data_IF_202263606242
#
_entry.id   IF_202263606242
#
_cell.length_a   1.000
_cell.length_b   1.000
_cell.length_c   1.000
_cell.angle_alpha   90.00
_cell.angle_beta   90.00
_cell.angle_gamma   90.00
#
_symmetry.space_group_name_H-M   'P 1'
#
loop_
_entity.id
_entity.type
_entity.pdbx_description
1 polymer ?
#
# COMPACT_ATOMS: atom_id res chain seq x y z
N UNK A 1 3.84 26.69 -0.55
CA UNK A 1 2.74 27.25 0.41
C UNK A 1 1.85 26.32 0.74
N UNK A 2 1.20 24.96 -0.34
CA UNK A 2 0.81 23.86 -0.23
C UNK A 2 1.21 22.82 0.59
N UNK A 3 2.12 22.59 0.96
CA UNK A 3 2.66 21.43 1.75
C UNK A 3 3.07 22.07 3.32
N UNK A 4 3.34 23.35 3.10
CA UNK A 4 3.11 23.77 4.76
C UNK A 4 1.75 23.83 5.32
N UNK A 5 0.79 24.27 4.50
CA UNK A 5 -0.64 24.28 4.60
C UNK A 5 -1.12 22.93 5.49
N UNK A 6 -0.79 22.15 4.58
CA UNK A 6 -0.85 20.57 5.25
C UNK A 6 -0.18 20.31 6.20
N UNK A 7 0.90 20.41 6.57
CA UNK A 7 2.08 20.12 7.57
C UNK A 7 1.64 20.99 9.13
N UNK A 8 1.65 22.28 8.90
CA UNK A 8 0.70 23.43 10.02
C UNK A 8 -0.43 22.87 10.44
N UNK A 9 -1.16 22.45 9.58
CA UNK A 9 -2.49 22.33 9.93
C UNK A 9 -2.60 20.93 10.62
N UNK A 10 -2.01 19.99 10.25
CA UNK A 10 -2.08 18.76 11.11
C UNK A 10 -0.93 18.61 11.95
N UNK A 11 -0.32 19.59 11.96
CA UNK A 11 0.45 19.77 13.74
C UNK A 11 -0.69 20.65 14.93
N UNK A 12 -1.70 21.49 14.41
CA UNK A 12 -2.17 22.44 14.91
C UNK A 12 -3.66 21.71 15.64
N UNK A 13 -3.87 20.32 15.83
CA UNK A 13 -5.30 19.43 15.79
C UNK A 13 -6.13 20.51 16.61
N UNK A 14 -7.28 20.60 15.99
CA UNK A 14 -8.55 21.19 16.47
C UNK A 14 -8.40 22.40 16.60
N UNK A 15 -7.62 22.91 16.10
CA UNK A 15 -7.43 24.77 15.63
C UNK A 15 -8.08 24.70 14.24
N UNK A 16 -8.06 26.12 14.01
CA UNK A 16 -8.67 26.28 12.08
C UNK A 16 -7.29 25.81 11.44
N UNK A 17 -7.44 25.72 10.01
CA UNK A 17 -6.61 25.24 9.14
C UNK A 17 -5.78 26.43 9.07
N UNK A 18 -4.39 26.20 9.01
CA UNK A 18 -2.62 27.11 8.96
C UNK A 18 -3.67 27.99 7.45
N UNK A 19 -2.76 29.48 8.18
CA UNK A 19 -3.08 30.42 7.54
C UNK A 19 -2.79 30.21 5.61
N UNK A 20 -1.63 29.54 5.52
CA UNK A 20 -1.60 29.08 3.98
C UNK A 20 -2.45 28.28 3.07
N UNK A 21 -3.53 28.04 4.15
CA UNK A 21 -4.71 27.36 3.42
C UNK A 21 -5.23 28.10 2.94
N UNK A 22 -5.38 29.20 3.31
CA UNK A 22 -6.43 31.07 3.11
C UNK A 22 -5.73 30.80 1.11
N UNK A 23 -4.64 30.76 1.08
CA UNK A 23 -4.43 31.23 -0.44
C UNK A 23 -4.64 30.60 -1.52
N UNK A 24 -4.98 29.57 -1.21
CA UNK A 24 -6.10 28.21 -1.80
C UNK A 24 -7.25 28.37 -2.01
N UNK A 25 -7.99 27.94 -3.16
CA UNK A 25 -9.55 27.96 -3.57
C UNK A 25 -9.61 26.05 -3.72
N UNK A 26 -10.82 25.83 -3.27
CA UNK A 26 -10.87 24.08 -4.02
C UNK A 26 -10.67 23.55 -4.94
N UNK A 27 -10.37 24.51 -6.22
CA UNK A 27 -9.70 23.99 -7.69
C UNK A 27 -8.39 23.82 -7.47
N UNK A 28 -8.08 24.60 -6.61
CA UNK A 28 -6.61 24.96 -6.57
C UNK A 28 -5.77 23.71 -5.69
N UNK A 29 -6.59 23.15 -4.79
CA UNK A 29 -6.00 22.03 -3.93
C UNK A 29 -6.53 20.40 -4.95
N UNK A 30 -7.23 20.90 -5.36
CA UNK A 30 -7.40 19.25 -6.16
C UNK A 30 -6.59 19.50 -7.33
N UNK A 31 -5.96 20.28 -7.66
CA UNK A 31 -4.88 20.42 -8.66
C UNK A 31 -3.10 20.21 -8.09
N UNK A 32 -3.16 20.61 -6.96
CA UNK A 32 -2.35 19.90 -5.97
C UNK A 32 -2.53 18.72 -5.44
N UNK A 33 -3.37 17.69 -5.12
CA UNK A 33 -3.54 16.49 -4.65
C UNK A 33 -3.49 15.42 -6.08
N UNK A 34 -3.90 16.32 -7.45
CA UNK A 34 -3.80 14.96 -8.54
C UNK A 34 -2.31 15.28 -9.08
N UNK A 35 -1.58 16.61 -8.97
CA UNK A 35 -0.07 16.57 -9.03
C UNK A 35 0.61 15.29 -8.07
N UNK A 36 0.16 15.41 -6.59
CA UNK A 36 0.84 14.21 -6.02
C UNK A 36 0.31 12.73 -6.33
N UNK A 37 -0.93 12.64 -6.51
CA UNK A 37 -1.05 11.73 -7.10
C UNK A 37 -0.71 11.46 -8.14
N UNK A 38 -0.22 11.90 -9.15
CA UNK A 38 0.99 11.55 -10.59
C UNK A 38 2.02 11.11 -9.96
N UNK A 39 2.53 12.42 -9.23
CA UNK A 39 3.76 11.85 -8.33
C UNK A 39 4.37 10.24 -7.66
N UNK A 40 3.11 10.01 -6.95
CA UNK A 40 3.10 9.14 -5.98
C UNK A 40 3.36 7.95 -7.52
N UNK A 41 1.73 8.39 -8.26
CA UNK A 41 1.50 6.93 -9.12
C UNK A 41 3.06 6.36 -10.07
N UNK A 42 3.61 7.47 -10.30
CA UNK A 42 5.02 7.25 -11.52
C UNK A 42 6.36 6.77 -10.56
N UNK A 43 6.52 7.71 -9.80
CA UNK A 43 7.47 6.69 -8.68
C UNK A 43 6.80 5.63 -7.81
N UNK A 44 5.96 5.33 -6.77
CA UNK A 44 5.79 4.79 -6.07
C UNK A 44 4.43 3.59 -6.36
N UNK A 45 3.86 4.06 -7.54
CA UNK A 45 2.66 2.97 -7.95
C UNK A 45 3.01 2.04 -8.97
N UNK A 46 2.10 2.29 -9.86
CA UNK A 46 1.74 1.17 -11.00
C UNK A 46 2.63 2.08 -12.17
N UNK A 47 3.36 3.09 -12.11
CA UNK A 47 4.00 3.47 -12.98
C UNK A 47 4.84 2.81 -13.90
N UNK A 48 5.94 1.60 -13.44
CA UNK A 48 6.75 1.00 -13.96
C UNK A 48 6.45 -0.20 -13.00
N UNK A 49 6.21 -1.78 -13.56
CA UNK A 49 6.33 -2.83 -13.08
C UNK A 49 7.54 -3.28 -11.73
N UNK A 50 9.20 -2.81 -12.09
CA UNK A 50 9.95 -2.64 -11.43
C UNK A 50 9.22 -2.15 -10.07
N UNK A 51 8.78 -0.76 -9.62
CA UNK A 51 8.46 -0.46 -8.73
C UNK A 51 7.73 -0.82 -7.92
N UNK A 52 6.55 -1.71 -8.53
CA UNK A 52 6.04 -2.48 -7.09
C UNK A 52 6.33 -3.85 -6.86
N UNK A 53 7.11 -4.43 -8.13
CA UNK A 53 7.61 -6.18 -7.81
C UNK A 53 8.64 -6.27 -6.46
N UNK A 54 9.42 -4.72 -6.42
CA UNK A 54 10.44 -4.77 -5.51
C UNK A 54 9.61 -5.04 -3.74
N UNK A 55 8.71 -5.15 -3.89
CA UNK A 55 8.15 -5.25 -2.53
C UNK A 55 7.32 -6.48 -2.05
N UNK A 56 8.02 -7.61 -3.30
CA UNK A 56 7.84 -9.06 -3.18
C UNK A 56 8.44 -9.56 -1.41
N UNK A 57 9.66 -8.25 -1.39
CA UNK A 57 10.32 -8.77 -0.91
C UNK A 57 9.33 -9.09 1.16
N UNK A 58 8.59 -7.75 1.20
CA UNK A 58 8.13 -7.44 2.15
C UNK A 58 6.55 -8.29 2.31
N UNK A 59 6.24 -9.05 1.42
CA UNK A 59 5.04 -9.85 0.82
C UNK A 59 5.84 -11.08 1.27
N UNK A 60 6.89 -11.33 0.79
CA UNK A 60 7.18 -13.04 1.51
C UNK A 60 8.00 -13.39 3.23
N UNK A 61 8.49 -11.86 3.06
CA UNK A 61 8.28 -12.11 4.97
C UNK A 61 7.23 -11.53 5.82
N UNK A 62 6.07 -11.41 5.14
CA UNK A 62 4.68 -11.56 5.64
C UNK A 62 4.02 -12.47 5.90
N UNK A 63 4.34 -13.11 4.84
CA UNK A 63 4.11 -14.87 4.10
C UNK A 63 4.81 -15.92 5.46
N UNK A 64 5.69 -15.44 5.61
CA UNK A 64 6.58 -16.26 6.63
C UNK A 64 5.86 -16.46 8.03
N UNK A 65 5.80 -15.20 8.41
CA UNK A 65 4.88 -14.45 9.95
C UNK A 65 3.68 -14.69 10.23
N UNK A 66 2.88 -14.95 8.86
CA UNK A 66 1.63 -15.18 9.02
C UNK A 66 0.85 -16.81 9.14
N UNK A 67 2.00 -17.72 8.76
CA UNK A 67 1.68 -19.23 8.81
C UNK A 67 1.62 -19.59 9.96
N UNK A 68 0.71 -20.43 10.47
CA UNK A 68 0.62 -21.13 11.60
C UNK A 68 1.23 -22.03 12.17
N UNK A 69 2.13 -22.29 11.28
CA UNK A 69 3.36 -23.23 11.88
C UNK A 69 4.88 -22.31 11.49
N UNK A 70 4.45 -21.36 11.64
CA UNK A 70 5.66 -20.45 12.05
C UNK A 70 5.77 -19.99 13.85
N UNK A 71 7.41 -20.84 13.73
CA UNK A 71 7.58 -20.10 15.30
C UNK A 71 8.10 -18.93 15.33
N UNK A 72 7.88 -17.72 14.07
CA UNK A 72 7.87 -16.35 15.07
C UNK A 72 6.93 -16.04 15.47
N UNK A 73 6.74 -14.18 16.17
CA UNK A 73 6.64 -13.83 16.96
C UNK A 73 4.86 -13.75 16.37
N UNK A 74 3.78 -13.65 17.52
CA UNK A 74 2.25 -13.67 17.23
C UNK A 74 2.03 -12.45 16.38
N UNK A 75 2.70 -11.42 16.61
CA UNK A 75 2.51 -9.95 16.12
C UNK A 75 4.02 -9.66 15.43
N UNK A 76 4.15 -8.70 14.38
CA UNK A 76 5.06 -8.30 14.02
C UNK A 76 4.63 -6.90 13.70
N UNK A 77 5.30 -6.04 13.93
CA UNK A 77 4.93 -4.44 13.27
C UNK A 77 6.17 -3.59 12.46
N UNK A 78 6.21 -3.34 11.28
CA UNK A 78 7.14 -2.63 10.17
C UNK A 78 6.83 -0.81 10.32
N UNK A 79 7.08 -0.17 10.81
CA UNK A 79 7.49 1.32 10.25
C UNK A 79 8.40 1.83 9.39
N UNK A 80 7.41 2.36 8.08
CA UNK A 80 8.18 2.92 6.85
C UNK A 80 7.59 4.10 6.17
N UNK A 81 7.98 4.57 4.83
CA UNK A 81 7.46 5.44 4.57
C UNK A 81 6.30 5.43 3.72
N UNK A 82 5.72 6.71 3.14
CA UNK A 82 4.75 6.67 2.29
C UNK A 82 5.08 5.84 0.96
N UNK A 83 5.94 6.37 0.46
CA UNK A 83 6.52 5.59 -0.87
C UNK A 83 6.70 3.89 -1.03
N UNK A 84 7.21 3.49 0.29
CA UNK A 84 7.40 2.19 0.69
C UNK A 84 5.56 1.21 1.07
N UNK A 85 4.75 1.80 1.36
CA UNK A 85 3.66 1.64 1.78
C UNK A 85 3.05 1.36 0.28
N UNK A 86 2.72 2.63 -0.19
CA UNK A 86 2.38 2.63 -1.14
C UNK A 86 2.93 1.20 -3.02
N UNK A 87 4.06 1.38 -2.37
CA UNK A 87 4.65 0.07 -2.88
C UNK A 87 4.30 -1.07 -2.70
N UNK A 88 3.73 -1.12 -1.40
CA UNK A 88 3.19 -2.20 -0.78
C UNK A 88 1.52 -2.81 -1.69
N UNK A 89 0.76 -1.59 -1.34
CA UNK A 89 -0.41 -1.87 -1.96
C UNK A 89 -0.70 -1.78 -3.46
N UNK A 90 0.21 -1.32 -4.14
CA UNK A 90 0.15 -1.72 -6.05
C UNK A 90 0.49 -3.03 -6.26
N UNK A 91 1.82 -3.50 -5.52
CA UNK A 91 1.72 -4.93 -5.39
C UNK A 91 0.98 -6.20 -4.75
N UNK A 92 0.14 -5.34 -4.06
CA UNK A 92 -1.06 -6.67 -3.87
C UNK A 92 -2.29 -6.15 -4.61
N UNK A 93 -2.02 -5.22 -6.03
CA UNK A 93 -3.11 -4.98 -7.18
C UNK A 93 -4.22 -4.16 -6.67
N UNK A 94 -4.03 -3.61 -5.17
CA UNK A 94 -4.99 -2.27 -4.98
C UNK A 94 -4.89 -0.69 -5.58
N UNK A 95 -6.42 -0.48 -5.89
CA UNK A 95 -6.02 1.10 -6.11
C UNK A 95 -5.84 0.84 -7.71
N UNK A 96 -5.63 -0.11 -8.48
CA UNK A 96 -5.18 0.10 -9.97
C UNK A 96 -6.76 0.71 -10.79
N UNK A 97 -5.98 1.67 -11.23
CA UNK A 97 -6.63 1.98 -12.45
C UNK A 97 -6.75 1.23 -13.64
N UNK A 98 -7.88 1.36 -14.26
CA UNK A 98 -7.93 0.63 -15.52
C UNK A 98 -6.87 0.87 -16.91
N UNK A 99 -6.58 2.49 -16.68
CA UNK A 99 -5.73 3.00 -18.03
C UNK A 99 -4.75 3.87 -16.82
N UNK A 100 -3.34 3.62 -17.15
CA UNK A 100 -2.09 4.29 -16.28
C UNK A 100 -2.78 6.59 -16.19
N UNK A 101 -2.49 6.25 -14.96
CA UNK A 101 -2.58 7.84 -15.05
C UNK A 101 -1.87 8.68 -15.28
N UNK A 102 -2.42 9.68 -16.19
CA UNK A 102 -1.55 11.28 -17.15
C UNK A 102 -2.19 12.16 -16.91
N UNK A 103 -1.33 13.50 -16.56
CA UNK A 103 -1.77 14.53 -16.74
C UNK A 103 -3.37 15.44 -17.19
N UNK A 104 -3.53 13.96 -18.35
CA UNK A 104 -4.80 14.13 -18.99
C UNK A 104 -5.98 13.83 -18.31
N UNK A 105 -5.55 13.38 -16.79
CA UNK A 105 -7.02 12.34 -16.22
C UNK A 105 -7.04 13.72 -14.66
N UNK A 106 -7.19 14.59 -15.04
CA UNK A 106 -7.36 15.58 -13.22
C UNK A 106 -8.82 15.70 -13.15
N UNK A 107 -9.44 16.02 -14.78
CA UNK A 107 -10.93 15.33 -14.45
C UNK A 107 -11.40 13.89 -14.08
N UNK A 108 -10.84 13.08 -14.10
CA UNK A 108 -11.52 11.60 -14.15
C UNK A 108 -11.21 11.26 -13.10
N UNK A 109 -12.37 10.24 -12.65
CA UNK A 109 -12.29 9.36 -11.22
C UNK A 109 -11.43 8.64 -11.59
N UNK A 110 -10.58 8.80 -10.70
CA UNK A 110 -9.36 7.96 -10.68
C UNK A 110 -9.69 7.27 -8.97
N UNK A 111 -8.94 5.79 -9.14
CA UNK A 111 -8.74 4.43 -8.32
C UNK A 111 -7.48 5.41 -7.05
N UNK A 112 -6.50 5.60 -7.54
CA UNK A 112 -5.24 6.11 -7.19
C UNK A 112 -5.32 7.24 -6.99
N UNK A 113 -5.76 7.52 -5.57
CA UNK A 113 -5.78 9.17 -4.78
C UNK A 113 -5.41 9.03 -3.55
N UNK A 114 -4.05 8.88 -3.77
CA UNK A 114 -2.89 9.55 -2.35
C UNK A 114 -3.43 9.92 -0.95
N UNK A 115 -4.49 11.18 -0.97
CA UNK A 115 -4.67 11.84 -0.22
C UNK A 115 -5.66 10.92 0.91
N UNK A 116 -6.21 9.93 0.03
CA UNK A 116 -7.55 9.11 0.75
C UNK A 116 -6.63 7.76 0.98
N UNK A 117 -5.52 7.36 0.56
CA UNK A 117 -5.16 5.94 0.59
C UNK A 117 -3.87 5.94 1.45
N UNK A 118 -3.16 6.72 1.04
CA UNK A 118 -1.85 6.87 2.04
C UNK A 118 -1.64 8.54 2.76
N UNK A 119 -2.32 8.88 3.47
CA UNK A 119 -2.52 9.89 4.61
C UNK A 119 -1.38 9.69 5.26
N UNK A 120 -1.33 10.46 5.81
CA UNK A 120 -0.17 10.43 7.91
C UNK A 120 -1.13 9.33 8.26
N UNK A 121 -0.04 8.39 8.75
CA UNK A 121 -0.35 7.16 9.70
C UNK A 121 -0.98 5.96 8.85
N UNK A 122 -1.56 6.17 7.64
CA UNK A 122 -1.98 4.82 7.12
C UNK A 122 -0.90 3.99 7.36
N UNK A 123 -1.78 2.65 7.42
CA UNK A 123 -1.29 1.90 8.12
C UNK A 123 -2.13 0.52 7.20
N UNK A 124 -1.44 -0.29 6.97
CA UNK A 124 -1.76 -1.91 6.76
C UNK A 124 -1.62 -2.95 7.65
N UNK A 125 -2.52 -4.24 7.51
CA UNK A 125 -2.57 -5.18 8.58
C UNK A 125 -2.91 -6.41 7.83
N UNK A 126 -2.52 -7.46 8.51
CA UNK A 126 -3.10 -8.82 7.98
C UNK A 126 -3.23 -9.63 9.50
N UNK A 127 -4.28 -9.97 9.45
CA UNK A 127 -4.96 -10.45 10.65
C UNK A 127 -5.37 -12.11 10.78
N UNK A 128 -4.54 -13.41 10.81
CA UNK A 128 -4.79 -14.58 10.94
C UNK A 128 -6.13 -14.90 12.00
N UNK A 129 -6.61 -15.50 11.52
CA UNK A 129 -7.44 -16.05 12.33
C UNK A 129 -8.07 -18.08 12.35
N UNK A 130 -7.78 -18.59 13.20
CA UNK A 130 -7.80 -19.87 13.09
C UNK A 130 -9.80 -20.21 13.09
N UNK A 131 -10.06 -20.61 12.04
CA UNK A 131 -11.41 -20.74 12.45
C UNK A 131 -11.41 -22.35 12.11
N UNK A 132 -12.83 -22.57 12.42
CA UNK A 132 -13.27 -23.96 12.69
C UNK A 132 -14.26 -24.31 11.76
N UNK A 133 -13.74 -24.25 10.57
CA UNK A 133 -14.27 -24.43 9.17
C UNK A 133 -13.52 -25.18 8.27
N UNK A 134 -13.54 -25.87 7.02
CA UNK A 134 -12.97 -26.90 6.56
C UNK A 134 -12.40 -25.92 5.61
N UNK A 135 -12.08 -24.81 5.20
CA UNK A 135 -11.70 -23.87 4.62
C UNK A 135 -10.49 -23.32 5.70
N UNK A 136 -9.53 -24.11 6.85
CA UNK A 136 -8.77 -23.66 7.48
C UNK A 136 -8.69 -21.93 7.80
N UNK A 137 -7.03 -21.65 8.40
CA UNK A 137 -6.78 -20.39 8.50
C UNK A 137 -7.37 -19.53 7.53
N UNK A 138 -8.22 -18.40 7.90
CA UNK A 138 -8.47 -17.56 7.16
C UNK A 138 -7.46 -15.58 7.89
N UNK A 139 -7.45 -15.09 6.54
CA UNK A 139 -6.60 -13.72 6.97
C UNK A 139 -7.86 -12.68 6.51
N UNK A 140 -7.93 -11.46 7.60
CA UNK A 140 -8.38 -10.90 7.39
C UNK A 140 -7.43 -9.12 7.00
N UNK A 141 -7.49 -8.45 5.81
CA UNK A 141 -6.58 -7.50 5.47
C UNK A 141 -7.18 -6.32 6.05
N UNK A 142 -6.83 -5.27 6.40
CA UNK A 142 -6.89 -4.07 6.75
C UNK A 142 -6.02 -2.82 6.20
N UNK A 143 -6.90 -2.06 5.29
CA UNK A 143 -6.13 -0.93 5.36
C UNK A 143 -6.45 0.08 5.75
N UNK A 144 -6.01 1.31 6.27
CA UNK A 144 -6.64 2.47 7.11
C UNK A 144 -7.21 2.02 8.14
N UNK A 145 -7.33 0.56 9.24
CA UNK A 145 -8.32 0.44 10.14
C UNK A 145 -9.92 -0.44 9.46
N UNK A 146 -9.98 -0.14 8.39
CA UNK A 146 -10.89 -0.86 7.44
C UNK A 146 -10.55 -2.13 7.01
N UNK A 147 -11.73 -3.06 6.51
CA UNK A 147 -11.47 -4.30 6.29
C UNK A 147 -11.41 -4.17 4.48
N UNK A 148 -10.53 -4.80 3.91
CA UNK A 148 -10.53 -4.44 2.55
C UNK A 148 -10.34 -6.09 1.74
N UNK A 149 -10.70 -6.35 0.09
CA UNK A 149 -10.71 -7.25 -0.10
C UNK A 149 -9.71 -7.05 -1.44
N UNK A 150 -9.19 -8.08 -0.93
CA UNK A 150 -7.55 -8.10 -2.11
C UNK A 150 -7.99 -8.48 -3.34
N UNK A 151 -7.65 -8.79 -4.89
CA UNK A 151 -8.10 -9.46 -5.82
C UNK A 151 -7.77 -11.09 -5.76
N UNK A 152 -8.11 -11.64 -6.25
CA UNK A 152 -8.46 -13.17 -6.31
C UNK A 152 -9.02 -13.89 -5.01
N UNK A 153 -9.01 -12.94 -3.73
CA UNK A 153 -9.85 -13.47 -2.68
C UNK A 153 -11.72 -13.57 -3.12
N UNK A 154 -12.63 -13.47 -2.24
CA UNK A 154 -13.76 -13.75 -2.03
C UNK A 154 -14.34 -11.63 -2.17
N UNK A 155 -15.09 -11.42 -3.16
CA UNK A 155 -15.96 -10.32 -3.30
C UNK A 155 -16.68 -9.60 -1.99
N UNK A 156 -17.41 -10.92 -1.62
CA UNK A 156 -18.84 -10.58 -1.04
C UNK A 156 -18.28 -10.83 0.57
N UNK A 157 -17.07 -11.34 1.41
CA UNK A 157 -16.84 -11.68 2.31
C UNK A 157 -15.20 -10.99 2.74
N UNK A 158 -15.20 -10.47 4.06
CA UNK A 158 -13.93 -9.76 4.43
C UNK A 158 -13.12 -10.73 4.64
N UNK A 159 -13.07 -12.20 4.52
CA UNK A 159 -12.23 -12.87 5.33
C UNK A 159 -11.88 -13.45 4.04
N UNK A 160 -10.37 -13.73 3.73
CA UNK A 160 -9.94 -14.52 2.61
C UNK A 160 -9.00 -15.79 3.11
N UNK A 161 -9.51 -16.90 2.86
CA UNK A 161 -8.23 -18.22 3.09
C UNK A 161 -6.77 -18.15 3.17
N UNK A 162 -5.85 -18.18 3.85
CA UNK A 162 -4.73 -18.15 3.80
C UNK A 162 -4.00 -19.02 2.56
N UNK A 163 -4.86 -20.30 1.65
CA UNK A 163 -3.91 -20.86 0.95
C UNK A 163 -4.61 -20.07 -0.22
N UNK A 164 -5.51 -19.36 -0.69
CA UNK A 164 -5.82 -18.80 -1.62
C UNK A 164 -5.09 -17.41 -1.82
N UNK A 165 -4.79 -16.74 -0.20
CA UNK A 165 -4.20 -15.75 -0.84
C UNK A 165 -2.49 -15.60 -1.50
N UNK A 166 -1.93 -17.08 -0.40
CA UNK A 166 -0.48 -17.91 -1.17
C UNK A 166 -1.01 -17.89 -2.57
N UNK A 167 -1.66 -18.81 -3.09
CA UNK A 167 -1.72 -19.12 -4.72
C UNK A 167 -1.98 -18.10 -5.21
N UNK A 168 -2.26 -16.45 -4.88
CA UNK A 168 -2.84 -15.42 -5.73
C UNK A 168 -1.69 -15.12 -5.82
N UNK A 169 -0.54 -14.76 -4.62
CA UNK A 169 0.87 -14.33 -5.03
C UNK A 169 1.86 -15.33 -4.96
N UNK A 170 1.76 -16.78 -4.60
CA UNK A 170 3.05 -17.50 -4.99
C UNK A 170 3.78 -17.23 -6.08
N UNK A 171 3.86 -16.95 -7.42
CA UNK A 171 4.73 -16.85 -8.46
C UNK A 171 5.16 -15.55 -7.81
N UNK A 172 4.81 -14.52 -7.65
CA UNK A 172 5.48 -13.40 -7.22
C UNK A 172 7.05 -13.30 -5.87
N UNK A 173 6.13 -14.33 -4.75
CA UNK A 173 7.03 -14.88 -3.35
C UNK A 173 8.32 -15.20 -3.82
N UNK A 174 7.48 -16.54 -4.19
CA UNK A 174 8.58 -17.25 -4.65
C UNK A 174 9.60 -16.86 -5.67
N UNK A 175 9.11 -16.48 -6.54
CA UNK A 175 10.57 -15.80 -7.40
C UNK A 175 11.18 -14.35 -7.45
N UNK A 176 11.28 -13.90 -5.97
CA UNK A 176 11.53 -12.86 -5.04
C UNK A 176 12.64 -12.79 -4.71
N UNK A 177 14.13 -12.43 -6.19
CA UNK A 177 15.22 -12.54 -5.79
C UNK A 177 15.55 -11.18 -6.04
N UNK A 178 15.45 -10.12 -4.93
CA UNK A 178 15.43 -8.80 -4.47
C UNK A 178 16.83 -8.49 -5.32
N UNK A 179 17.63 -9.10 -5.14
CA UNK A 179 19.03 -8.68 -5.36
C UNK A 179 19.67 -8.97 -6.64
N UNK A 180 19.04 -9.66 -7.48
CA UNK A 180 18.87 -9.87 -9.12
C UNK A 180 18.36 -8.42 -9.22
N UNK A 181 17.17 -8.61 -9.24
CA UNK A 181 15.96 -7.61 -9.42
C UNK A 181 16.22 -5.69 -9.43
N UNK A 182 17.10 -5.66 -8.24
CA UNK A 182 18.01 -4.59 -7.87
C UNK A 182 19.66 -4.28 -8.58
N UNK A 183 20.19 -5.03 -9.24
CA UNK A 183 21.23 -5.48 -9.39
C UNK A 183 22.50 -4.78 -8.54
N UNK A 184 21.83 -5.66 -7.66
CA UNK A 184 22.80 -5.57 -6.28
C UNK A 184 24.03 -6.05 -6.60
N UNK A 185 25.24 -5.55 -6.39
CA UNK A 185 26.96 -6.59 -6.35
C UNK A 185 26.76 -6.64 -4.71
N UNK A 186 27.08 -7.64 -4.37
CA UNK A 186 27.68 -8.14 -2.72
C UNK A 186 29.15 -7.70 -3.44
N UNK A 187 29.96 -6.73 -2.80
CA UNK A 187 31.16 -7.02 -2.45
C UNK A 187 31.19 -7.70 -1.13
N UNK A 188 32.23 -9.14 -1.43
CA UNK A 188 32.56 -9.75 -0.08
C UNK A 188 33.68 -8.86 -0.14
N UNK A 189 33.64 -8.47 1.66
CA UNK A 189 34.57 -7.82 2.36
C UNK A 189 35.42 -9.44 3.05
N UNK A 190 36.66 -9.02 2.24
CA UNK A 190 37.67 -10.31 3.27
C UNK A 190 38.17 -9.89 4.16
#
# INVERSE_FOLDING_TARGET
MYTICGFETAWYRGQEPSVWCSLFNPDTIKAFEFFEDLEYFWNDGYGYEITHRMACAAMKNMFEHIDPNSNKSNATFYFTHSGTLLKVLAHLGLYKDAEPLTYRDFERERAWRTSLIDAFATNLAFVLYECNNENGPMVLTLHQERPIRLPGCPQDQDLCSLKTLREQYEQHVLSCDFDELCHIHRHDEN
#
